data_IF_044379630437
#
_entry.id   IF_044379630437
#
_cell.length_a   1.000
_cell.length_b   1.000
_cell.length_c   1.000
_cell.angle_alpha   90.00
_cell.angle_beta   90.00
_cell.angle_gamma   90.00
#
_symmetry.space_group_name_H-M   'P 1'
#
loop_
_entity.id
_entity.type
_entity.pdbx_description
1 polymer ?
#
# COMPACT_ATOMS: atom_id res chain seq x y z
N UNK A 1 9.33 29.82 46.29
CA UNK A 1 8.02 29.55 45.94
C UNK A 1 8.01 29.25 43.86
N UNK A 2 9.24 29.31 43.74
CA UNK A 2 8.98 29.61 42.06
C UNK A 2 10.09 27.85 41.44
N UNK A 3 10.21 26.72 42.59
CA UNK A 3 10.66 25.81 41.59
C UNK A 3 9.82 24.71 40.71
N UNK A 4 8.20 24.71 41.26
CA UNK A 4 7.09 24.51 40.55
C UNK A 4 7.50 24.82 38.47
N UNK A 5 7.18 26.07 38.45
CA UNK A 5 6.87 26.68 37.45
C UNK A 5 7.92 26.51 36.57
N UNK A 6 9.27 26.38 36.75
CA UNK A 6 10.88 26.57 36.19
C UNK A 6 10.44 25.06 35.66
N UNK A 7 10.29 24.24 36.64
CA UNK A 7 10.03 22.43 36.19
C UNK A 7 9.01 22.10 35.07
N UNK A 8 7.98 22.93 35.16
CA UNK A 8 6.73 23.09 34.28
C UNK A 8 7.27 23.16 32.44
N UNK A 9 8.11 24.55 32.67
CA UNK A 9 8.67 25.32 31.86
C UNK A 9 9.39 24.42 31.06
N UNK A 10 10.55 23.82 31.45
CA UNK A 10 11.58 22.77 31.40
C UNK A 10 10.85 22.02 30.69
N UNK A 11 9.82 21.20 31.35
CA UNK A 11 9.06 20.05 30.84
C UNK A 11 8.33 19.75 29.19
N UNK A 12 7.86 21.35 29.41
CA UNK A 12 6.96 21.98 28.09
C UNK A 12 8.04 22.23 26.66
N UNK A 13 9.06 22.98 27.11
CA UNK A 13 10.22 23.05 26.09
C UNK A 13 10.69 21.74 25.53
N UNK A 14 11.19 20.67 26.58
CA UNK A 14 11.71 19.66 25.58
C UNK A 14 10.58 18.65 25.29
N UNK A 15 9.38 18.60 25.51
CA UNK A 15 8.37 18.11 24.38
C UNK A 15 8.14 18.79 23.21
N UNK A 16 8.04 20.22 23.54
CA UNK A 16 7.94 21.01 22.18
C UNK A 16 9.23 20.51 21.19
N UNK A 17 10.73 21.02 21.52
CA UNK A 17 11.65 20.13 21.16
C UNK A 17 11.36 18.98 20.57
N UNK A 18 11.12 17.65 21.26
CA UNK A 18 10.80 16.36 20.41
C UNK A 18 9.98 16.24 19.52
N UNK A 19 8.63 17.14 19.74
CA UNK A 19 8.00 17.23 18.40
C UNK A 19 8.32 17.62 17.09
N UNK A 20 9.45 19.01 17.39
CA UNK A 20 9.82 19.14 16.11
C UNK A 20 10.81 18.31 15.56
N UNK A 21 11.37 17.37 16.43
CA UNK A 21 12.16 16.31 15.87
C UNK A 21 11.56 15.32 15.02
N UNK A 22 10.41 15.19 15.86
CA UNK A 22 9.67 13.97 15.21
C UNK A 22 9.03 14.33 13.71
N UNK A 23 8.95 15.74 13.46
CA UNK A 23 8.47 16.40 12.46
C UNK A 23 8.64 16.38 11.11
N UNK A 24 10.34 17.06 11.43
CA UNK A 24 11.44 16.84 10.91
C UNK A 24 12.15 15.53 10.10
N UNK A 25 12.02 14.63 10.90
CA UNK A 25 12.35 13.25 10.61
C UNK A 25 10.94 12.69 9.39
N UNK A 26 9.56 13.21 10.60
CA UNK A 26 8.49 12.51 9.45
C UNK A 26 8.80 13.11 7.63
N UNK A 27 9.38 14.46 7.81
CA UNK A 27 8.73 15.37 6.57
C UNK A 27 10.33 14.90 5.68
N UNK A 28 11.28 14.40 6.50
CA UNK A 28 12.43 13.42 5.80
C UNK A 28 11.81 12.43 4.47
N UNK A 29 11.44 11.52 6.01
CA UNK A 29 10.40 10.35 5.54
C UNK A 29 9.64 10.50 4.08
N UNK A 30 8.71 11.13 4.48
CA UNK A 30 7.96 11.77 2.92
C UNK A 30 8.59 12.26 1.63
N UNK A 31 9.45 13.03 2.15
CA UNK A 31 10.68 13.18 0.85
C UNK A 31 11.12 12.14 0.14
N UNK A 32 12.00 11.17 1.33
CA UNK A 32 12.64 10.36 0.41
C UNK A 32 11.47 9.39 -0.63
N UNK A 33 10.36 8.83 0.23
CA UNK A 33 9.07 8.87 -0.28
C UNK A 33 8.81 9.25 -2.01
N UNK A 34 8.45 10.74 -1.79
CA UNK A 34 8.09 11.06 -3.00
C UNK A 34 8.86 11.27 -4.14
N UNK A 35 10.92 11.32 -3.66
CA UNK A 35 11.39 11.21 -4.24
C UNK A 35 11.76 9.86 -5.01
N UNK A 36 11.59 8.88 -4.33
CA UNK A 36 11.61 7.39 -4.83
C UNK A 36 10.19 7.19 -5.81
N UNK A 37 8.97 7.63 -5.53
CA UNK A 37 8.31 7.26 -6.23
C UNK A 37 7.95 8.33 -7.67
N UNK A 38 8.45 9.36 -7.68
CA UNK A 38 8.72 10.29 -8.85
C UNK A 38 9.58 9.69 -9.69
N UNK A 39 10.83 8.61 -9.42
CA UNK A 39 11.67 8.40 -10.16
C UNK A 39 11.40 6.54 -10.74
N UNK A 40 10.44 6.36 -9.69
CA UNK A 40 10.10 5.09 -9.98
C UNK A 40 8.99 4.08 -10.97
N UNK A 41 8.28 5.44 -10.97
CA UNK A 41 6.76 5.86 -11.93
C UNK A 41 7.30 5.52 -13.28
N UNK A 42 8.37 6.47 -14.01
CA UNK A 42 8.75 6.30 -15.16
C UNK A 42 9.73 4.99 -15.39
N UNK A 43 10.55 4.53 -14.47
CA UNK A 43 11.50 3.57 -14.57
C UNK A 43 10.53 2.00 -14.80
N UNK A 44 9.67 1.96 -13.75
CA UNK A 44 8.71 1.07 -13.31
C UNK A 44 7.94 1.16 -15.35
N UNK A 45 7.17 2.19 -15.72
CA UNK A 45 6.75 2.46 -16.93
C UNK A 45 7.25 1.58 -18.18
N UNK A 46 8.77 1.97 -18.16
CA UNK A 46 9.83 1.65 -19.22
C UNK A 46 10.15 0.14 -19.28
N UNK A 47 10.14 -0.68 -18.29
CA UNK A 47 11.03 -1.89 -17.36
C UNK A 47 9.83 -3.07 -17.88
N UNK A 48 8.21 -2.22 -18.16
CA UNK A 48 7.24 -3.16 -17.95
C UNK A 48 6.88 -3.15 -19.60
N UNK A 49 6.94 -2.19 -20.33
CA UNK A 49 6.76 -2.03 -21.62
C UNK A 49 7.63 -2.43 -22.69
N UNK A 50 9.04 -3.12 -22.20
CA UNK A 50 10.30 -3.72 -22.52
C UNK A 50 10.64 -5.21 -21.54
N UNK A 51 9.58 -5.87 -21.63
CA UNK A 51 10.19 -7.22 -20.97
C UNK A 51 10.69 -8.18 -21.45
N UNK A 52 11.42 -8.91 -20.60
CA UNK A 52 12.60 -9.87 -21.12
C UNK A 52 12.08 -10.79 -22.21
N UNK A 53 12.96 -11.38 -23.17
CA UNK A 53 12.54 -12.11 -24.01
C UNK A 53 11.71 -13.32 -23.58
N UNK A 54 11.98 -13.97 -22.37
CA UNK A 54 11.04 -15.20 -21.83
C UNK A 54 9.82 -14.77 -21.58
N UNK A 55 9.59 -13.66 -21.21
CA UNK A 55 8.25 -13.03 -21.26
C UNK A 55 7.16 -12.90 -21.80
N UNK A 56 8.26 -12.14 -22.88
CA UNK A 56 7.36 -12.07 -24.33
C UNK A 56 7.10 -12.67 -24.94
N UNK A 57 7.87 -14.22 -24.92
CA UNK A 57 7.30 -15.49 -25.70
C UNK A 57 6.16 -16.15 -24.54
N UNK A 58 6.23 -15.89 -23.77
CA UNK A 58 5.24 -16.82 -22.64
C UNK A 58 3.72 -15.53 -23.13
N UNK A 59 4.05 -14.20 -22.87
CA UNK A 59 2.78 -13.01 -23.23
C UNK A 59 2.11 -13.45 -24.17
N UNK A 60 2.61 -14.11 -25.11
CA UNK A 60 2.50 -14.18 -27.09
C UNK A 60 1.74 -15.31 -27.19
N UNK A 61 2.39 -16.64 -26.32
CA UNK A 61 1.94 -18.06 -26.44
C UNK A 61 0.35 -18.11 -25.76
N UNK A 62 0.06 -16.82 -25.02
CA UNK A 62 -1.20 -17.21 -24.26
C UNK A 62 -2.29 -16.50 -24.91
N UNK A 63 -1.77 -14.84 -26.10
CA UNK A 63 -2.61 -15.41 -26.74
C UNK A 63 -2.46 -13.26 -26.55
N UNK A 64 -1.73 -12.98 -25.60
CA UNK A 64 -1.92 -11.66 -24.63
C UNK A 64 -1.18 -10.13 -25.85
N UNK A 65 -1.58 -9.73 -25.90
CA UNK A 65 -0.79 -8.20 -26.44
C UNK A 65 0.66 -7.89 -25.08
N UNK A 66 1.82 -8.00 -25.72
CA UNK A 66 2.53 -7.59 -24.98
C UNK A 66 2.41 -5.62 -24.29
N UNK A 67 2.00 -4.86 -24.97
CA UNK A 67 1.21 -3.58 -24.59
C UNK A 67 0.48 -3.71 -23.67
N UNK A 68 -0.77 -4.73 -24.09
CA UNK A 68 -2.19 -4.46 -23.35
C UNK A 68 -1.53 -4.82 -21.78
N UNK A 69 -0.81 -5.98 -21.81
CA UNK A 69 0.05 -6.60 -20.19
C UNK A 69 0.93 -5.43 -19.79
N UNK A 70 1.15 -5.05 -20.09
CA UNK A 70 2.52 -4.01 -19.56
C UNK A 70 1.32 -2.49 -19.13
N UNK A 71 0.61 -2.07 -19.26
CA UNK A 71 -0.21 -1.21 -19.22
C UNK A 71 -1.14 -2.22 -18.15
N UNK A 72 -1.62 -2.91 -18.01
CA UNK A 72 -2.56 -3.87 -17.00
C UNK A 72 -1.85 -3.67 -15.77
N UNK A 73 -0.32 -4.17 -15.54
CA UNK A 73 0.24 -4.47 -14.83
C UNK A 73 0.74 -2.68 -13.82
N UNK A 74 1.65 -2.12 -14.88
CA UNK A 74 1.34 -0.74 -14.14
C UNK A 74 0.20 -0.31 -13.96
N UNK A 75 -1.21 -0.74 -14.61
CA UNK A 75 -2.33 0.38 -13.82
C UNK A 75 -2.58 -0.53 -12.37
N UNK A 76 -2.16 -1.62 -11.97
CA UNK A 76 -2.13 -2.25 -10.55
C UNK A 76 -1.62 -1.89 -10.04
N UNK A 77 -0.17 -1.34 -10.53
CA UNK A 77 1.16 -0.82 -9.44
C UNK A 77 0.22 0.70 -9.10
N UNK A 78 -0.20 1.05 -9.42
CA UNK A 78 -0.88 2.62 -9.91
C UNK A 78 -2.14 2.73 -8.57
N UNK A 79 -3.09 1.59 -8.44
CA UNK A 79 -4.31 1.43 -7.93
C UNK A 79 -3.58 1.05 -6.26
N UNK A 80 -2.30 -0.25 -6.00
CA UNK A 80 -2.20 -0.41 -5.14
C UNK A 80 -1.32 1.07 -3.98
N UNK A 81 -0.10 1.62 -5.23
CA UNK A 81 0.22 2.83 -4.27
C UNK A 81 -1.10 4.06 -3.91
N UNK A 82 -1.85 4.40 -4.62
CA UNK A 82 -2.60 4.73 -4.37
C UNK A 82 -4.06 4.69 -3.48
N UNK A 83 -3.91 3.28 -2.90
CA UNK A 83 -4.41 2.61 -2.52
C UNK A 83 -3.84 2.63 -0.55
N UNK A 84 -2.93 3.07 -0.75
CA UNK A 84 -1.77 3.63 0.47
C UNK A 84 -1.53 5.16 1.20
N UNK A 85 -1.29 5.79 -0.24
CA UNK A 85 -1.16 7.25 -0.33
C UNK A 85 -2.58 7.92 0.03
N UNK A 86 -3.57 8.02 -0.36
CA UNK A 86 -4.67 7.80 -0.12
C UNK A 86 -5.01 8.22 1.72
N UNK A 87 -5.18 7.24 2.42
CA UNK A 87 -4.94 7.09 3.77
C UNK A 87 -4.12 7.99 3.96
N UNK A 88 -2.97 8.13 3.85
CA UNK A 88 -1.51 8.88 4.50
C UNK A 88 -2.61 10.36 4.13
N UNK A 89 -2.69 11.28 2.95
CA UNK A 89 -3.39 12.26 2.87
C UNK A 89 -4.44 12.67 3.78
N UNK A 90 -5.41 11.88 4.07
CA UNK A 90 -7.03 11.80 4.80
C UNK A 90 -6.04 12.33 5.96
N UNK A 91 -5.41 11.36 6.68
CA UNK A 91 -4.48 11.50 8.05
C UNK A 91 -3.68 12.83 8.03
N UNK A 92 -3.39 13.37 6.81
CA UNK A 92 -2.23 14.38 7.06
C UNK A 92 -2.96 15.48 7.30
N UNK A 93 -4.36 15.78 7.89
CA UNK A 93 -4.75 17.02 8.93
C UNK A 93 -4.72 17.09 10.37
N UNK A 94 -4.69 15.75 10.46
CA UNK A 94 -4.74 15.43 12.29
C UNK A 94 -3.51 15.16 12.37
N UNK A 95 -2.25 14.84 11.62
CA UNK A 95 -0.93 14.01 12.25
C UNK A 95 0.21 15.59 13.15
N UNK A 96 -0.06 16.51 13.01
CA UNK A 96 0.55 17.08 13.48
C UNK A 96 0.29 17.52 15.43
N UNK A 97 -0.57 16.97 15.28
CA UNK A 97 -0.85 17.08 17.07
C UNK A 97 -1.00 15.91 17.71
N UNK A 98 -0.85 14.67 17.29
CA UNK A 98 -1.01 13.74 17.94
C UNK A 98 0.05 12.47 17.17
N UNK A 99 1.16 12.00 18.12
CA UNK A 99 2.54 11.84 17.79
C UNK A 99 2.24 10.26 17.01
N UNK A 100 0.54 9.18 17.96
CA UNK A 100 0.46 7.74 16.76
C UNK A 100 0.37 8.39 15.41
N UNK A 101 -0.72 9.10 14.96
CA UNK A 101 -1.00 9.47 13.37
C UNK A 101 -0.08 9.84 12.90
N UNK A 102 0.95 10.79 13.61
CA UNK A 102 2.50 10.61 12.71
C UNK A 102 2.96 9.31 12.18
N UNK A 103 3.15 8.44 13.39
CA UNK A 103 3.75 7.49 13.29
C UNK A 103 2.79 6.44 12.39
N UNK A 104 1.43 6.33 12.16
CA UNK A 104 0.57 5.33 11.67
C UNK A 104 1.08 6.08 10.32
N UNK A 105 0.59 7.28 9.82
CA UNK A 105 0.92 7.55 8.39
C UNK A 105 2.37 7.87 7.99
N UNK A 106 3.41 7.73 9.08
CA UNK A 106 4.88 7.10 8.35
C UNK A 106 4.64 6.05 7.74
N UNK A 107 4.41 4.72 9.23
CA UNK A 107 3.98 3.90 8.54
C UNK A 107 3.53 3.22 7.08
N UNK A 108 2.53 3.70 6.98
CA UNK A 108 1.45 3.27 5.78
C UNK A 108 2.19 4.51 4.34
N UNK A 109 3.04 5.39 4.51
CA UNK A 109 3.66 5.57 3.86
C UNK A 109 4.95 5.06 3.27
N UNK A 110 5.47 4.63 3.98
CA UNK A 110 6.79 3.97 3.91
C UNK A 110 6.75 2.81 3.41
N UNK A 111 5.93 2.04 4.38
CA UNK A 111 5.87 0.73 3.66
C UNK A 111 4.87 0.37 2.23
N UNK A 112 4.14 0.79 2.09
CA UNK A 112 3.20 1.28 1.19
C UNK A 112 4.41 1.27 -0.09
N UNK A 113 5.25 2.02 0.13
CA UNK A 113 6.20 1.75 -1.05
C UNK A 113 7.32 1.07 -0.96
N UNK A 114 7.60 0.45 0.18
CA UNK A 114 8.65 -0.20 0.60
C UNK A 114 8.01 -1.52 -0.27
N UNK A 115 6.59 -1.91 -0.37
CA UNK A 115 6.20 -3.49 -0.77
C UNK A 115 5.63 -2.91 -2.48
N UNK A 116 6.12 -2.00 -3.16
CA UNK A 116 5.83 -1.67 -4.45
C UNK A 116 6.68 -1.59 -5.33
N UNK A 117 6.32 -2.09 -6.64
CA UNK A 117 6.73 -2.26 -8.02
C UNK A 117 7.79 -1.04 -8.05
N UNK A 118 7.04 0.10 -7.59
CA UNK A 118 7.82 1.48 -7.60
C UNK A 118 9.34 1.23 -7.18
N UNK A 119 9.53 1.39 -6.00
CA UNK A 119 10.37 1.17 -4.50
C UNK A 119 11.41 -0.37 -6.10
N UNK A 120 11.31 -1.48 -6.54
CA UNK A 120 12.10 -2.32 -6.73
C UNK A 120 12.37 -1.66 -8.32
N UNK A 121 11.80 -0.43 -8.81
CA UNK A 121 12.47 -0.23 -10.07
C UNK A 121 13.63 0.62 -9.92
N UNK A 122 13.83 1.14 -8.66
CA UNK A 122 14.53 1.68 -8.35
C UNK A 122 15.74 1.42 -7.02
N UNK A 123 15.84 0.57 -7.13
CA UNK A 123 16.42 -0.32 -5.92
C UNK A 123 17.64 -0.78 -6.38
N UNK A 124 18.83 -0.65 -5.40
CA UNK A 124 20.30 -1.13 -6.24
C UNK A 124 20.67 -2.89 -6.18
N UNK A 125 21.01 -3.50 -7.43
CA UNK A 125 20.63 -4.85 -7.88
C UNK A 125 22.29 -5.37 -7.79
N UNK A 126 22.67 -6.39 -7.93
CA UNK A 126 23.66 -7.28 -7.48
C UNK A 126 23.91 -7.35 -9.38
N UNK A 127 24.91 -6.91 -10.03
CA UNK A 127 25.48 -7.10 -11.36
C UNK A 127 27.06 -7.97 -11.24
N UNK A 128 27.23 -8.90 -11.58
CA UNK A 128 28.89 -9.46 -11.47
C UNK A 128 29.38 -9.39 -10.30
N UNK A 129 28.82 -9.18 -8.98
CA UNK A 129 29.05 -8.84 -7.38
C UNK A 129 29.56 -7.83 -7.22
N UNK A 130 28.74 -6.60 -8.10
CA UNK A 130 29.00 -5.27 -8.30
C UNK A 130 27.35 -4.86 -7.91
N UNK A 131 26.79 -3.59 -6.77
CA UNK A 131 25.57 -3.06 -6.72
C UNK A 131 25.67 -2.04 -7.37
N UNK A 132 25.01 -2.08 -8.64
CA UNK A 132 24.52 -1.03 -9.25
C UNK A 132 23.26 -0.54 -9.35
N UNK A 133 22.92 0.38 -8.71
CA UNK A 133 21.64 1.02 -8.79
C UNK A 133 20.97 1.22 -10.20
N UNK A 134 19.89 0.86 -10.82
CA UNK A 134 19.14 1.06 -12.34
C UNK A 134 19.32 2.88 -12.41
N UNK A 135 19.51 3.55 -11.19
CA UNK A 135 19.60 5.38 -11.35
C UNK A 135 20.67 5.66 -10.77
N UNK A 136 21.67 4.67 -10.04
CA UNK A 136 22.71 5.50 -9.57
C UNK A 136 22.71 4.92 -8.46
N UNK A 137 23.80 5.67 -7.14
CA UNK A 137 23.68 4.97 -6.15
C UNK A 137 23.21 5.45 -4.89
N UNK A 138 22.98 6.53 -5.32
CA UNK A 138 22.00 7.99 -4.19
C UNK A 138 20.80 8.14 -4.27
N UNK A 139 19.88 7.78 -5.12
CA UNK A 139 18.57 7.20 -5.18
C UNK A 139 18.09 5.99 -4.66
N UNK A 140 19.16 4.82 -5.65
CA UNK A 140 19.41 3.57 -4.33
C UNK A 140 19.45 3.60 -2.52
N UNK A 141 20.13 3.88 -2.40
CA UNK A 141 20.74 4.50 -1.06
C UNK A 141 18.80 5.13 -0.50
N UNK A 142 18.27 6.16 -0.89
CA UNK A 142 17.01 6.80 -0.27
C UNK A 142 16.12 5.37 -0.41
N UNK A 143 15.94 4.94 -1.15
CA UNK A 143 15.17 3.13 -1.40
C UNK A 143 15.55 2.68 -0.94
N UNK A 144 16.53 2.15 -0.43
CA UNK A 144 16.97 0.54 0.99
C UNK A 144 16.22 1.83 1.95
N UNK A 145 16.64 2.99 2.36
CA UNK A 145 16.40 3.40 3.57
C UNK A 145 14.66 4.07 3.99
N UNK A 146 13.97 3.78 2.85
CA UNK A 146 12.62 3.95 3.28
C UNK A 146 11.69 2.61 2.95
N UNK A 147 12.59 1.72 2.33
CA UNK A 147 12.71 0.12 2.73
C UNK A 147 12.54 -0.42 3.92
N UNK A 148 13.69 -0.14 4.40
CA UNK A 148 14.08 -0.22 5.43
C UNK A 148 13.03 0.49 7.54
N UNK A 149 12.83 1.80 6.50
CA UNK A 149 11.68 2.26 7.74
C UNK A 149 10.13 1.81 7.55
N UNK A 150 10.12 1.47 6.47
CA UNK A 150 8.74 0.41 6.07
C UNK A 150 9.05 -0.86 6.78
N UNK A 151 9.42 -1.68 6.44
CA UNK A 151 9.62 -2.61 6.93
C UNK A 151 9.58 -2.56 8.90
N UNK A 152 10.96 -1.85 9.10
CA UNK A 152 10.89 -1.42 10.50
C UNK A 152 9.21 -1.67 11.52
N UNK A 153 8.80 -0.34 10.76
CA UNK A 153 7.52 0.40 11.42
C UNK A 153 6.24 -0.56 11.36
N UNK A 154 6.04 -1.75 10.14
CA UNK A 154 4.91 -2.22 9.87
C UNK A 154 4.27 -2.70 11.04
N UNK A 155 5.17 -3.41 11.90
CA UNK A 155 4.85 -4.47 13.12
C UNK A 155 4.38 -3.98 13.99
N UNK A 156 5.55 -2.78 14.37
CA UNK A 156 5.43 -1.82 15.74
C UNK A 156 4.16 -0.99 15.15
N UNK A 157 3.11 -0.85 14.21
CA UNK A 157 1.97 -0.73 14.44
C UNK A 157 1.00 -1.80 14.67
N UNK A 158 1.13 -2.70 14.46
CA UNK A 158 0.19 -3.60 15.68
C UNK A 158 0.26 -4.21 16.78
N UNK A 159 2.10 -3.68 17.78
CA UNK A 159 2.07 -3.37 19.24
C UNK A 159 1.37 -2.03 19.80
N UNK A 160 1.06 -0.76 18.55
CA UNK A 160 1.07 0.17 19.42
C UNK A 160 -0.57 0.61 19.38
N UNK A 161 -0.69 0.15 17.79
CA UNK A 161 -2.58 1.08 17.88
C UNK A 161 -3.09 0.31 18.50
N UNK A 162 -4.71 0.80 19.29
CA UNK A 162 -4.89 2.15 18.97
C UNK A 162 -4.40 2.94 20.10
N UNK A 163 -3.76 2.93 21.08
CA UNK A 163 -3.76 4.18 22.02
C UNK A 163 -2.28 4.53 22.42
N UNK A 164 -1.06 3.68 21.76
CA UNK A 164 0.32 4.10 21.66
C UNK A 164 0.78 3.16 22.96
N UNK A 165 -0.06 2.48 23.26
CA UNK A 165 0.38 1.79 24.46
C UNK A 165 1.14 -0.03 24.17
N UNK A 166 2.46 -0.15 24.37
CA UNK A 166 2.83 -1.76 24.22
C UNK A 166 2.22 -2.52 24.92
N UNK A 167 1.03 -3.43 24.35
CA UNK A 167 -0.12 -4.32 24.65
C UNK A 167 0.06 -5.68 24.50
N UNK A 168 0.92 -6.92 25.04
CA UNK A 168 1.72 -6.88 25.97
C UNK A 168 3.02 -6.05 26.45
N UNK A 169 3.21 -6.20 27.68
CA UNK A 169 4.92 -5.36 28.17
C UNK A 169 5.92 -5.75 26.89
N UNK A 170 5.93 -7.25 26.92
CA UNK A 170 7.09 -7.70 25.69
C UNK A 170 7.09 -7.45 24.69
N UNK A 171 6.23 -6.83 24.04
CA UNK A 171 5.88 -6.74 22.51
C UNK A 171 6.89 -5.34 22.49
N UNK A 172 7.71 -4.37 23.16
CA UNK A 172 8.24 -3.41 22.69
C UNK A 172 9.83 -4.27 22.15
N UNK A 173 10.06 -5.46 23.19
CA UNK A 173 11.44 -6.08 22.70
C UNK A 173 11.34 -6.48 21.50
N UNK A 174 9.93 -7.14 20.82
CA UNK A 174 9.68 -7.57 19.43
C UNK A 174 9.73 -6.50 18.49
N UNK A 175 9.69 -5.11 18.63
CA UNK A 175 9.76 -4.16 17.89
C UNK A 175 11.12 -3.49 17.78
N UNK A 176 11.88 -4.03 18.62
CA UNK A 176 13.19 -3.66 18.91
C UNK A 176 14.17 -4.72 18.38
N UNK A 177 13.94 -5.98 18.29
CA UNK A 177 14.36 -6.78 17.67
C UNK A 177 13.88 -6.87 16.11
N UNK A 178 12.90 -6.76 15.71
CA UNK A 178 12.76 -6.72 14.37
C UNK A 178 12.84 -4.96 13.92
N UNK A 179 12.77 -4.29 14.40
CA UNK A 179 13.73 -2.89 13.78
C UNK A 179 14.99 -3.23 13.82
N UNK A 180 15.58 -4.08 14.53
CA UNK A 180 16.58 -4.22 14.09
C UNK A 180 17.38 -5.46 13.56
N UNK A 181 16.55 -6.07 12.79
CA UNK A 181 15.98 -7.10 11.56
C UNK A 181 16.59 -6.38 10.65
N UNK A 182 15.59 -5.37 10.31
CA UNK A 182 15.43 -4.48 9.27
C UNK A 182 16.76 -3.98 8.89
N UNK A 183 17.24 -3.41 9.86
CA UNK A 183 18.60 -2.65 9.87
C UNK A 183 19.91 -3.55 9.34
N UNK A 184 19.58 -5.07 9.90
CA UNK A 184 20.63 -5.78 9.57
C UNK A 184 20.55 -6.02 7.97
N UNK A 185 19.22 -6.72 7.68
CA UNK A 185 18.97 -6.86 5.94
C UNK A 185 19.47 -5.25 5.23
N UNK A 186 19.16 -4.39 5.38
CA UNK A 186 19.62 -2.98 4.94
C UNK A 186 21.12 -3.28 4.78
N UNK A 187 21.96 -3.21 5.85
CA UNK A 187 23.11 -3.14 6.12
C UNK A 187 24.13 -4.53 5.25
N UNK A 188 22.88 -5.63 5.46
CA UNK A 188 23.83 -6.67 4.79
C UNK A 188 22.57 -7.67 4.04
N UNK A 189 22.59 -7.19 2.73
CA UNK A 189 21.74 -8.04 1.87
C UNK A 189 21.89 -9.51 1.97
N UNK A 190 23.04 -9.92 1.81
CA UNK A 190 23.03 -11.56 1.63
C UNK A 190 23.26 -12.32 2.69
N UNK A 191 22.83 -11.86 4.05
CA UNK A 191 22.00 -12.97 4.96
C UNK A 191 21.05 -13.48 4.42
N UNK A 192 20.45 -15.36 4.78
CA UNK A 192 19.80 -16.07 4.31
C UNK A 192 18.78 -16.10 5.09
N UNK A 193 18.11 -14.78 6.04
CA UNK A 193 17.02 -14.45 6.10
C UNK A 193 16.72 -13.29 5.64
N UNK A 194 17.31 -12.65 4.95
CA UNK A 194 16.97 -11.28 4.52
C UNK A 194 15.59 -11.67 3.59
N UNK A 195 14.11 -10.97 4.47
CA UNK A 195 12.86 -10.67 3.21
C UNK A 195 12.56 -9.78 2.54
N UNK A 196 13.81 -8.61 2.78
CA UNK A 196 13.37 -7.49 2.16
C UNK A 196 14.36 -7.64 0.47
N UNK A 197 15.29 -8.06 0.75
CA UNK A 197 16.33 -8.18 -0.74
C UNK A 197 16.04 -9.11 -1.69
N UNK A 198 15.90 -8.89 -2.98
CA UNK A 198 15.22 -10.14 -3.83
C UNK A 198 16.08 -11.20 -4.14
N UNK A 199 17.46 -10.98 -4.25
CA UNK A 199 18.33 -12.64 -4.74
C UNK A 199 18.59 -13.06 -3.60
N UNK A 200 18.11 -12.61 -2.36
CA UNK A 200 18.30 -13.77 -0.88
C UNK A 200 16.68 -13.92 -1.00
N UNK A 201 15.82 -13.53 -0.89
CA UNK A 201 14.40 -13.88 -1.06
C UNK A 201 14.54 -15.09 -2.13
N UNK A 202 14.62 -15.18 -3.41
CA UNK A 202 14.98 -16.38 -4.24
C UNK A 202 15.91 -17.44 -3.96
N UNK A 203 17.08 -16.94 -3.40
CA UNK A 203 18.03 -18.06 -3.01
C UNK A 203 17.64 -18.89 -1.27
N UNK A 204 16.38 -17.96 -1.27
CA UNK A 204 16.43 -18.83 0.62
C UNK A 204 14.86 -17.90 0.77
N UNK A 205 13.99 -18.73 0.06
CA UNK A 205 12.24 -18.10 0.21
C UNK A 205 11.91 -19.02 1.21
N UNK A 206 12.18 -20.14 1.93
CA UNK A 206 11.55 -20.91 2.67
C UNK A 206 11.75 -20.31 4.51
N UNK A 207 13.22 -19.99 4.07
CA UNK A 207 13.64 -18.68 5.84
C UNK A 207 13.71 -17.45 5.85
N UNK A 208 13.57 -16.68 4.66
CA UNK A 208 12.74 -15.43 4.70
C UNK A 208 11.69 -15.10 5.01
N UNK A 209 10.54 -16.50 4.28
CA UNK A 209 9.08 -16.43 4.29
C UNK A 209 8.82 -17.19 5.83
N UNK A 210 9.36 -18.04 6.60
CA UNK A 210 9.52 -18.34 7.77
C UNK A 210 9.41 -17.20 8.74
N UNK A 211 10.69 -16.10 8.65
CA UNK A 211 11.25 -15.40 9.86
C UNK A 211 9.88 -13.64 9.45
N UNK A 212 9.56 -13.60 8.38
CA UNK A 212 8.46 -12.74 8.14
C UNK A 212 7.30 -13.18 8.92
N UNK A 213 6.94 -14.58 8.40
CA UNK A 213 5.79 -14.95 9.01
C UNK A 213 5.63 -15.43 10.21
N UNK A 214 6.50 -15.40 11.04
CA UNK A 214 7.36 -15.63 12.72
C UNK A 214 6.66 -14.18 13.34
N UNK A 215 7.38 -13.58 12.99
CA UNK A 215 6.80 -12.07 13.53
C UNK A 215 5.35 -11.34 13.25
N UNK A 216 4.87 -11.40 11.87
CA UNK A 216 3.41 -11.74 11.81
C UNK A 216 2.37 -11.88 12.66
N UNK A 217 2.63 -13.43 12.79
CA UNK A 217 1.99 -14.10 13.42
C UNK A 217 1.78 -14.03 14.99
N UNK A 218 3.35 -13.21 15.53
CA UNK A 218 3.37 -13.08 16.99
C UNK A 218 2.76 -11.23 17.15
N UNK A 219 2.73 -10.73 15.98
CA UNK A 219 1.89 -9.20 16.14
C UNK A 219 0.39 -9.73 16.21
N UNK A 220 -0.18 -10.41 15.59
CA UNK A 220 -1.42 -11.05 15.38
C UNK A 220 -1.93 -11.71 16.29
N UNK A 221 -0.92 -12.45 16.96
CA UNK A 221 -1.36 -12.60 19.02
C UNK A 221 -1.88 -12.02 19.26
N UNK A 222 -0.66 -10.97 19.56
CA UNK A 222 -0.45 -9.91 20.52
C UNK A 222 -1.89 -8.83 20.31
N UNK A 223 -2.26 -8.73 19.31
CA UNK A 223 -3.35 -7.88 18.89
C UNK A 223 -5.00 -8.86 19.29
N UNK A 224 -4.71 -10.14 19.53
CA UNK A 224 -5.79 -11.25 19.73
C UNK A 224 -5.57 -10.93 20.91
N UNK A 225 -4.93 -10.48 21.94
CA UNK A 225 -4.75 -10.94 23.32
C UNK A 225 -5.03 -9.44 23.64
N UNK A 226 -4.86 -8.24 23.09
CA UNK A 226 -5.12 -7.14 23.85
C UNK A 226 -7.08 -6.71 23.48
N UNK A 227 -7.00 -6.96 22.34
CA UNK A 227 -8.60 -7.49 22.06
C UNK A 227 -9.13 -8.05 23.33
N UNK A 228 -9.33 -9.24 23.70
CA UNK A 228 -10.14 -9.75 24.66
C UNK A 228 -8.99 -9.57 25.80
N UNK A 229 -8.32 -9.52 26.22
CA UNK A 229 -8.02 -9.28 27.83
C UNK A 229 -7.90 -7.83 28.30
N UNK A 230 -7.63 -6.73 27.40
CA UNK A 230 -7.07 -5.36 27.81
C UNK A 230 -7.86 -4.56 27.31
N UNK A 231 -8.38 -4.33 26.15
CA UNK A 231 -9.06 -3.21 25.37
C UNK A 231 -10.25 -2.87 25.91
N UNK A 232 -10.53 -1.83 26.13
CA UNK A 232 -11.74 -1.18 26.58
C UNK A 232 -12.87 -1.27 25.27
N UNK A 233 -14.03 -1.39 25.78
CA UNK A 233 -15.09 -1.43 24.55
C UNK A 233 -14.99 -0.31 23.08
N UNK A 234 -14.44 1.04 23.66
CA UNK A 234 -14.35 1.64 22.41
C UNK A 234 -12.63 1.31 21.65
N UNK A 235 -11.94 0.74 22.48
CA UNK A 235 -10.15 0.26 21.66
C UNK A 235 -10.81 -0.95 21.21
N UNK A 236 -11.50 -2.11 21.63
CA UNK A 236 -11.97 -3.53 20.46
C UNK A 236 -12.73 -3.04 19.51
N UNK A 237 -13.84 -1.81 19.55
CA UNK A 237 -14.30 -1.38 17.69
C UNK A 237 -13.01 -0.67 16.84
N UNK A 238 -12.10 -0.21 17.42
CA UNK A 238 -10.95 -0.14 17.09
C UNK A 238 -9.87 -1.05 16.29
N UNK A 239 -9.52 -1.63 17.61
CA UNK A 239 -8.64 -2.89 17.07
C UNK A 239 -9.20 -4.16 16.42
N UNK A 240 -10.72 -4.39 16.34
CA UNK A 240 -11.56 -5.04 15.23
C UNK A 240 -11.27 -4.52 14.09
N UNK A 241 -11.41 -3.57 13.70
CA UNK A 241 -10.85 -3.28 12.23
C UNK A 241 -9.78 -3.53 11.54
N UNK A 242 -8.78 -3.12 12.82
CA UNK A 242 -7.44 -3.51 12.54
C UNK A 242 -7.06 -4.94 12.36
N UNK A 243 -7.52 -5.90 13.43
CA UNK A 243 -7.17 -7.09 13.13
C UNK A 243 -7.94 -7.39 11.52
N UNK A 244 -8.76 -7.14 11.14
CA UNK A 244 -9.60 -7.52 10.04
C UNK A 244 -8.86 -7.02 9.09
N UNK A 245 -8.06 -6.10 8.87
CA UNK A 245 -6.83 -5.13 8.04
C UNK A 245 -5.74 -6.42 8.24
N UNK A 246 -5.22 -6.66 9.07
CA UNK A 246 -4.04 -7.57 9.62
C UNK A 246 -4.06 -9.14 9.27
N UNK A 247 -5.21 -9.43 9.80
CA UNK A 247 -5.79 -10.67 8.30
C UNK A 247 -5.52 -10.79 6.85
N UNK A 248 -6.39 -9.98 6.18
CA UNK A 248 -6.00 -9.63 4.68
C UNK A 248 -4.64 -9.64 4.27
N UNK A 249 -3.80 -8.79 5.16
CA UNK A 249 -2.05 -8.62 5.30
C UNK A 249 -1.67 -9.95 4.64
N UNK A 250 -1.99 -10.21 6.26
CA UNK A 250 -1.30 -11.92 6.25
C UNK A 250 -1.95 -13.17 5.66
N UNK A 251 -3.18 -13.08 4.59
CA UNK A 251 -3.82 -13.81 3.84
C UNK A 251 -3.20 -13.24 2.50
N UNK A 252 -2.12 -12.16 2.42
CA UNK A 252 -2.03 -11.54 1.18
C UNK A 252 -0.19 -12.28 1.12
N UNK A 253 0.41 -12.49 1.98
CA UNK A 253 1.47 -13.33 1.96
C UNK A 253 1.35 -14.62 1.89
N UNK A 254 0.27 -15.27 2.56
CA UNK A 254 -0.16 -16.50 2.35
C UNK A 254 0.12 -16.81 0.74
N UNK A 255 -1.47 -16.22 -0.21
CA UNK A 255 -0.97 -16.03 -1.61
C UNK A 255 0.16 -15.99 -2.43
N UNK A 256 0.58 -15.04 -2.08
CA UNK A 256 2.44 -14.54 -2.70
C UNK A 256 3.16 -16.06 -2.21
N UNK A 257 3.37 -16.79 -1.29
CA UNK A 257 4.36 -17.75 -1.25
C UNK A 257 3.57 -19.22 -0.94
N UNK A 258 2.22 -19.56 -1.88
CA UNK A 258 1.96 -20.71 -2.06
C UNK A 258 2.91 -21.36 -3.25
N UNK A 259 3.31 -22.56 -2.96
CA UNK A 259 3.93 -23.23 -3.63
C UNK A 259 3.57 -24.29 -5.44
N UNK A 260 1.79 -23.42 -5.58
CA UNK A 260 1.31 -23.84 -6.45
C UNK A 260 1.35 -22.42 -7.41
N UNK A 261 1.85 -21.47 -6.95
CA UNK A 261 2.16 -20.46 -7.64
C UNK A 261 3.22 -19.87 -8.24
N UNK A 262 3.49 -19.48 -9.29
CA UNK A 262 5.08 -19.19 -9.72
C UNK A 262 4.54 -17.58 -9.02
N UNK A 263 5.13 -17.34 -8.10
CA UNK A 263 4.99 -16.11 -6.91
C UNK A 263 5.91 -14.85 -7.97
N UNK A 264 6.04 -15.06 -9.54
CA UNK A 264 6.76 -13.84 -10.36
C UNK A 264 5.69 -13.23 -10.86
N UNK A 265 5.27 -11.95 -10.93
CA UNK A 265 4.42 -11.06 -11.62
C UNK A 265 4.16 -11.60 -12.66
N UNK A 266 5.24 -11.54 -13.44
CA UNK A 266 5.70 -11.41 -15.01
C UNK A 266 5.32 -12.85 -15.72
N UNK A 267 4.92 -13.68 -15.10
CA UNK A 267 4.30 -14.75 -15.52
C UNK A 267 3.01 -14.89 -16.06
N UNK A 268 2.14 -15.78 -16.59
CA UNK A 268 0.79 -15.21 -17.02
C UNK A 268 0.20 -15.29 -16.02
N UNK A 269 0.33 -16.72 -14.71
CA UNK A 269 -0.12 -17.21 -13.76
C UNK A 269 -0.17 -16.04 -12.75
N UNK A 270 0.74 -14.91 -12.39
CA UNK A 270 0.76 -14.03 -12.22
C UNK A 270 0.05 -13.00 -12.05
N UNK A 271 -0.47 -13.39 -13.66
CA UNK A 271 -1.74 -11.68 -13.88
C UNK A 271 -3.20 -12.12 -13.12
N UNK A 272 -3.43 -13.36 -12.84
CA UNK A 272 -4.44 -13.41 -12.45
C UNK A 272 -4.81 -13.11 -10.78
N UNK A 273 -3.50 -13.14 -10.27
CA UNK A 273 -3.48 -13.43 -8.63
C UNK A 273 -3.05 -11.95 -8.12
N UNK A 274 -2.39 -10.92 -9.03
CA UNK A 274 -2.19 -10.05 -8.71
C UNK A 274 -3.00 -8.92 -8.24
N UNK A 275 -4.29 -8.74 -8.72
CA UNK A 275 -5.55 -8.46 -8.41
C UNK A 275 -5.51 -8.62 -6.86
N UNK A 276 -6.30 -9.71 -6.64
CA UNK A 276 -6.36 -10.66 -5.59
C UNK A 276 -5.12 -9.76 -3.66
N UNK A 277 -3.90 -10.00 -4.30
CA UNK A 277 -3.13 -9.63 -3.59
C UNK A 277 -2.92 -8.07 -3.60
N UNK A 278 -3.14 -7.12 -4.31
CA UNK A 278 -3.06 -5.77 -4.41
C UNK A 278 -4.37 -5.45 -3.96
N UNK A 279 -5.60 -6.05 -3.68
CA UNK A 279 -6.83 -5.83 -3.36
C UNK A 279 -6.85 -6.27 -1.46
N UNK A 280 -5.85 -7.51 -1.52
CA UNK A 280 -5.55 -8.06 0.10
C UNK A 280 -4.94 -7.13 0.94
N UNK A 281 -3.40 -6.62 0.25
CA UNK A 281 -2.53 -5.70 0.55
C UNK A 281 -3.27 -4.45 1.31
N UNK A 282 -4.05 -3.65 0.18
CA UNK A 282 -4.51 -2.88 0.34
C UNK A 282 -5.89 -2.89 1.37
N UNK A 283 -6.41 -3.50 2.04
CA UNK A 283 -6.98 -3.09 3.19
C UNK A 283 -6.88 -3.01 4.52
N UNK A 284 -5.75 -3.23 4.43
CA UNK A 284 -4.55 -2.71 5.71
C UNK A 284 -5.03 -1.61 5.87
N UNK A 285 -4.47 -0.27 4.98
CA UNK A 285 -4.52 1.38 5.15
C UNK A 285 -5.95 1.89 5.15
N UNK A 286 -6.38 0.76 4.55
CA UNK A 286 -8.15 1.02 4.64
C UNK A 286 -8.42 1.00 6.18
N UNK A 287 -8.48 -0.15 6.34
CA UNK A 287 -8.93 -0.56 7.66
C UNK A 287 -8.86 0.26 8.91
N UNK A 288 -6.93 0.26 9.00
CA UNK A 288 -6.29 1.37 9.87
C UNK A 288 -7.25 2.74 9.69
N UNK A 289 -7.35 2.97 8.56
CA UNK A 289 -7.82 4.56 8.15
C UNK A 289 -9.42 4.40 8.80
N UNK A 290 -10.36 3.49 8.64
CA UNK A 290 -11.44 3.35 8.85
C UNK A 290 -11.45 3.17 10.36
N UNK A 291 -10.61 2.75 11.10
CA UNK A 291 -10.55 2.65 12.84
C UNK A 291 -10.25 4.02 13.56
N UNK A 292 -9.54 4.35 12.83
CA UNK A 292 -9.18 6.15 13.05
C UNK A 292 -9.89 6.78 13.06
N UNK A 293 -10.71 6.95 11.39
CA UNK A 293 -12.01 8.12 11.28
C UNK A 293 -12.85 7.87 12.09
N UNK A 294 -13.15 6.54 12.16
CA UNK A 294 -14.78 5.96 13.28
C UNK A 294 -14.81 6.68 14.24
N UNK A 295 -13.95 6.29 14.99
CA UNK A 295 -13.61 5.51 16.53
C UNK A 295 -12.90 7.21 17.50
N UNK A 296 -11.91 7.41 17.10
CA UNK A 296 -11.24 8.71 17.39
C UNK A 296 -12.23 9.74 16.89
N UNK A 297 -13.10 10.05 16.65
CA UNK A 297 -13.49 10.56 15.88
C UNK A 297 -15.30 10.68 16.22
N UNK A 298 -15.97 10.88 16.92
CA UNK A 298 -17.26 11.31 17.37
C UNK A 298 -17.74 12.07 16.14
N UNK A 299 -17.17 12.40 14.89
CA UNK A 299 -17.89 13.90 14.17
C UNK A 299 -17.23 13.76 12.85
N UNK A 300 -16.71 13.01 12.12
CA UNK A 300 -16.80 12.36 10.28
C UNK A 300 -17.64 11.70 9.80
N UNK A 301 -19.13 11.30 10.45
CA UNK A 301 -19.99 10.42 9.40
C UNK A 301 -20.01 11.31 7.91
N UNK A 302 -19.89 12.45 7.70
CA UNK A 302 -20.08 13.44 6.84
C UNK A 302 -18.60 12.91 5.44
N UNK A 303 -17.94 12.58 6.23
CA UNK A 303 -16.79 12.72 5.17
C UNK A 303 -16.49 10.87 4.72
N UNK A 304 -16.52 9.95 5.23
CA UNK A 304 -17.07 8.88 5.54
C UNK A 304 -18.09 8.37 4.12
N UNK A 305 -19.08 9.31 4.49
CA UNK A 305 -20.46 9.42 3.79
C UNK A 305 -19.75 9.35 2.02
N UNK A 306 -19.28 11.29 2.03
CA UNK A 306 -18.62 11.24 0.61
C UNK A 306 -17.59 10.70 0.05
N UNK A 307 -17.00 10.30 1.13
CA UNK A 307 -15.37 9.63 0.50
C UNK A 307 -16.04 7.69 -0.47
N UNK A 308 -17.27 7.55 0.58
CA UNK A 308 -17.54 6.17 -0.02
C UNK A 308 -18.51 6.17 -1.39
N UNK A 309 -19.47 7.11 -1.67
CA UNK A 309 -20.00 7.70 -2.12
C UNK A 309 -19.40 7.88 -3.60
N UNK A 310 -18.38 8.54 -3.28
CA UNK A 310 -17.20 9.02 -4.59
C UNK A 310 -16.29 7.96 -5.16
N UNK A 311 -16.19 6.76 -3.78
CA UNK A 311 -15.29 5.52 -4.52
C UNK A 311 -16.08 4.32 -5.26
N UNK A 312 -17.63 4.38 -4.81
CA UNK A 312 -18.45 3.69 -5.34
C UNK A 312 -18.99 4.62 -6.95
N UNK A 313 -19.23 5.23 -6.67
CA UNK A 313 -19.55 5.69 -8.17
C UNK A 313 -18.30 6.06 -9.03
N UNK A 314 -17.10 6.17 -8.43
CA UNK A 314 -15.81 5.63 -9.66
C UNK A 314 -16.08 4.21 -9.94
N UNK A 315 -15.88 3.33 -9.15
CA UNK A 315 -16.16 1.96 -9.52
C UNK A 315 -17.22 1.81 -10.29
N UNK A 316 -18.50 2.23 -10.11
CA UNK A 316 -19.19 2.10 -11.15
C UNK A 316 -19.36 2.60 -12.43
N UNK A 317 -19.03 4.03 -12.27
CA UNK A 317 -18.12 4.76 -13.59
C UNK A 317 -17.29 3.86 -14.60
N UNK A 318 -15.91 3.75 -13.76
CA UNK A 318 -14.51 2.79 -14.25
C UNK A 318 -15.66 1.53 -15.11
N UNK A 319 -16.20 0.76 -14.33
CA UNK A 319 -17.05 -0.93 -14.12
C UNK A 319 -17.61 -0.34 -16.10
N UNK A 320 -18.72 0.68 -15.97
CA UNK A 320 -19.60 0.78 -16.86
C UNK A 320 -19.22 1.07 -18.50
N UNK A 321 -17.93 2.29 -18.48
CA UNK A 321 -16.95 2.59 -19.35
C UNK A 321 -16.39 1.25 -19.79
N UNK A 322 -16.00 0.30 -18.91
CA UNK A 322 -14.98 -0.62 -19.37
C UNK A 322 -15.88 -1.77 -20.15
N UNK A 323 -17.15 -1.77 -19.88
CA UNK A 323 -18.62 -2.69 -20.20
C UNK A 323 -19.10 -2.32 -21.50
N UNK A 324 -18.78 -0.84 -21.70
CA UNK A 324 -18.96 -0.27 -23.12
C UNK A 324 -18.08 -0.70 -23.69
N UNK A 325 -16.60 -0.36 -23.49
CA UNK A 325 -15.83 -0.37 -24.17
C UNK A 325 -15.89 -2.16 -25.15
N UNK A 326 -16.08 -2.94 -24.29
CA UNK A 326 -16.02 -4.34 -24.61
C UNK A 326 -17.15 -4.92 -25.25
N UNK A 327 -18.43 -4.17 -24.78
CA UNK A 327 -19.55 -4.35 -26.00
C UNK A 327 -19.39 -3.48 -27.42
N UNK A 328 -19.16 -2.39 -27.15
CA UNK A 328 -18.33 -2.00 -28.38
C UNK A 328 -17.34 -2.55 -29.24
N UNK A 329 -16.82 -2.81 -28.98
CA UNK A 329 -15.24 -3.69 -29.22
C UNK A 329 -15.99 -5.11 -29.94
N UNK A 330 -17.14 -6.12 -29.33
CA UNK A 330 -17.36 -6.95 -29.64
C UNK A 330 -18.60 -6.74 -31.11
N UNK A 331 -19.02 -5.69 -30.79
CA UNK A 331 -20.58 -5.26 -32.26
C UNK A 331 -19.42 -4.79 -33.17
N UNK A 332 -18.41 -3.91 -32.94
CA UNK A 332 -17.34 -3.77 -34.26
C UNK A 332 -16.79 -4.93 -35.05
N UNK A 333 -16.71 -6.02 -34.27
CA UNK A 333 -16.11 -7.42 -34.62
C UNK A 333 -17.32 -8.76 -35.32
N UNK A 334 -18.25 -8.01 -34.81
CA UNK A 334 -19.43 -9.07 -35.31
C UNK A 334 -20.01 -8.21 -36.97
N UNK A 335 -20.06 -6.70 -36.99
CA UNK A 335 -21.04 -6.52 -37.83
C UNK A 335 -20.11 -4.95 -38.79
N UNK A 336 -19.44 -5.41 -39.87
CA UNK A 336 -19.11 -5.08 -41.20
C UNK A 336 -18.50 -3.53 -40.73
N UNK A 337 -17.20 -3.90 -41.04
CA UNK A 337 -16.54 -2.89 -41.46
C UNK A 337 -14.63 -3.13 -41.44
N UNK A 338 -14.31 -3.80 -42.79
CA UNK A 338 -12.73 -4.28 -42.73
C UNK A 338 -12.80 -2.76 -43.43
N UNK A 339 -12.32 -1.70 -42.40
CA UNK A 339 -12.12 -0.11 -42.93
C UNK A 339 -11.38 0.46 -41.95
N UNK A 340 -10.11 1.17 -42.29
CA UNK A 340 -8.90 1.41 -41.08
C UNK A 340 -9.46 2.95 -40.15
N UNK A 341 -10.39 3.06 -39.90
CA UNK A 341 -10.48 4.20 -39.20
C UNK A 341 -11.30 4.35 -37.58
N UNK A 342 -10.38 3.61 -36.88
CA UNK A 342 -10.47 3.56 -35.49
C UNK A 342 -10.71 4.72 -34.59
N UNK A 343 -10.53 6.03 -35.17
CA UNK A 343 -10.81 7.23 -34.25
C UNK A 343 -12.45 7.56 -34.29
N UNK A 344 -13.08 7.30 -35.26
CA UNK A 344 -14.49 7.77 -34.92
C UNK A 344 -15.63 6.75 -33.99
N UNK A 345 -14.63 5.60 -34.52
CA UNK A 345 -15.65 4.80 -33.00
C UNK A 345 -15.51 5.41 -31.86
N UNK A 346 -13.63 5.37 -31.31
CA UNK A 346 -13.41 5.77 -29.98
C UNK A 346 -14.19 6.92 -29.83
N UNK A 347 -13.99 8.00 -30.47
CA UNK A 347 -14.71 9.06 -30.34
C UNK A 347 -16.08 9.20 -30.19
N UNK A 348 -17.12 8.32 -30.87
CA UNK A 348 -18.81 8.32 -30.65
C UNK A 348 -18.55 7.77 -29.01
N UNK A 349 -17.62 6.39 -28.99
CA UNK A 349 -18.03 6.07 -27.56
C UNK A 349 -18.18 6.82 -26.59
N UNK A 350 -16.61 7.58 -26.51
CA UNK A 350 -16.41 8.62 -25.54
C UNK A 350 -17.71 9.63 -25.20
N UNK A 351 -18.25 10.09 -26.45
CA UNK A 351 -19.58 11.14 -26.34
C UNK A 351 -20.48 10.36 -25.53
N UNK A 352 -20.91 9.37 -25.79
CA UNK A 352 -21.88 8.64 -25.45
C UNK A 352 -21.76 8.27 -23.35
N UNK A 353 -20.66 8.21 -23.51
CA UNK A 353 -20.42 7.82 -22.16
C UNK A 353 -20.36 9.12 -21.64
N UNK A 354 -19.82 10.15 -21.88
CA UNK A 354 -19.68 11.71 -20.87
C UNK A 354 -21.47 12.09 -20.87
N UNK A 355 -22.14 11.80 -21.92
CA UNK A 355 -23.57 12.29 -21.65
C UNK A 355 -24.86 11.42 -20.99
N UNK A 356 -23.79 10.21 -20.47
CA UNK A 356 -24.62 9.28 -19.68
C UNK A 356 -24.23 9.71 -18.34
N UNK A 357 -23.09 9.95 -18.23
CA UNK A 357 -21.90 10.20 -16.90
C UNK A 357 -23.16 10.80 -15.65
N UNK A 358 -23.80 11.91 -16.27
CA UNK A 358 -24.26 12.94 -14.80
C UNK A 358 -25.42 12.89 -14.69
N UNK A 359 -26.89 12.32 -15.81
CA UNK A 359 -28.10 11.84 -15.18
C UNK A 359 -27.61 10.57 -14.28
N UNK A 360 -26.39 9.14 -14.37
CA UNK A 360 -26.14 8.41 -13.55
C UNK A 360 -25.62 8.99 -12.08
N UNK A 361 -24.61 9.57 -11.84
CA UNK A 361 -24.09 10.43 -10.95
C UNK A 361 -25.06 10.32 -9.93
N UNK A 362 -26.33 11.18 -10.16
CA UNK A 362 -27.47 11.83 -9.40
C UNK A 362 -27.98 10.65 -9.13
N UNK A 363 -28.66 9.33 -9.70
CA UNK A 363 -29.20 8.24 -9.15
C UNK A 363 -28.84 7.60 -7.99
N UNK A 364 -27.53 7.64 -8.05
CA UNK A 364 -26.23 6.71 -7.14
C UNK A 364 -26.22 7.11 -6.26
N UNK A 365 -25.81 9.16 -6.04
CA UNK A 365 -25.94 9.82 -4.71
C UNK A 365 -26.96 9.96 -4.33
N UNK A 366 -28.36 9.42 -4.97
CA UNK A 366 -30.00 8.88 -4.40
C UNK A 366 -29.77 7.96 -3.56
N UNK A 367 -29.32 7.22 -4.14
CA UNK A 367 -29.33 5.75 -3.96
C UNK A 367 -28.47 5.28 -2.58
N UNK A 368 -27.19 6.11 -2.41
CA UNK A 368 -26.41 5.81 -1.68
C UNK A 368 -27.23 6.74 -0.25
N UNK A 369 -27.67 8.42 -0.55
CA UNK A 369 -28.13 8.72 0.66
C UNK A 369 -29.15 8.11 1.28
N UNK A 370 -30.14 7.33 0.59
CA UNK A 370 -31.32 6.55 1.11
C UNK A 370 -31.20 5.24 1.86
N UNK A 371 -29.39 4.97 1.52
CA UNK A 371 -29.04 3.40 2.48
C UNK A 371 -28.52 3.80 3.68
N UNK A 372 -28.28 5.67 3.50
CA UNK A 372 -26.73 5.68 4.32
C UNK A 372 -27.76 6.55 5.74
N UNK A 373 -28.71 7.39 5.27
CA UNK A 373 -29.69 8.06 5.97
C UNK A 373 -30.99 7.98 6.01
N UNK A 374 -31.56 6.70 5.55
CA UNK A 374 -32.90 5.92 5.71
C UNK A 374 -32.84 5.37 7.09
#
# INVERSE_FOLDING_TARGET
MSLPLIRQSLSLASTLDWLRAVRFFWVIALLGTLIVLVAGIPTRYDEVLHPIEEQAIEWREAGVLNSFYAHYLFTLDLIYMLGWMIPVLILARRKWHDPLMMFVSLTLMTYGLSESEFLSATQVFEVNGEFVGRQGPILGAISEFVQMLGGATILSLFFIFPNGKFVPHWSCHMVVLWGGLNVVWSLFPRVPLNANYYDTWIKTPELSFGIYFLFFTVGLGAQIYRYRRVATPNERQQAKWVLVGLIFAYMAQWVQFFPLMPADPHHIEGAYIMPLVVALKGMLPITVTLSIMRYRLWDIDIFINRALVYSILTVLIGGIYIGLAVIFSRILELNVLHYENSLVASLGATVIVVILFQPMRERVQYAVNRLMYG
#
